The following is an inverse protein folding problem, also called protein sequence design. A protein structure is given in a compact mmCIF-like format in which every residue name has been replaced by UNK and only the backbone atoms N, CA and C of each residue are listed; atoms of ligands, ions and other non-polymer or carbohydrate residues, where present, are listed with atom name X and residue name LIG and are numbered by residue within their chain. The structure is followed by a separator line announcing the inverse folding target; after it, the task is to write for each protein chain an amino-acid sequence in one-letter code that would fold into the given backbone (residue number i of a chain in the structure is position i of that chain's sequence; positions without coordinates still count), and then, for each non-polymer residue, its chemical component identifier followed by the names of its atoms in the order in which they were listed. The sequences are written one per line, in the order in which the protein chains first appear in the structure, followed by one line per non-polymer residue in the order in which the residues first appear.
data_IF_741820992159
#
_entry.id   IF_741820992159
#
_cell.length_a   1.000
_cell.length_b   1.000
_cell.length_c   1.000
_cell.angle_alpha   90.00
_cell.angle_beta   90.00
_cell.angle_gamma   90.00
#
_symmetry.space_group_name_H-M   'P 1'
#
loop_
_entity.id
_entity.type
_entity.pdbx_description
1 polymer ?
#
# COMPACT_ATOMS: atom_id res chain seq x y z
N UNK A 1 7.17 23.32 15.94
CA UNK A 1 7.87 24.25 15.14
C UNK A 1 8.82 23.55 13.94
N UNK A 2 8.02 23.69 12.94
CA UNK A 2 9.02 23.42 11.41
C UNK A 2 10.66 23.58 11.67
N UNK A 3 11.56 23.34 11.30
CA UNK A 3 13.39 23.73 11.67
C UNK A 3 13.23 24.45 10.47
N UNK A 4 14.43 25.38 10.50
CA UNK A 4 14.79 26.44 9.64
C UNK A 4 15.22 25.43 8.32
N UNK A 5 16.04 24.40 9.05
CA UNK A 5 16.53 23.17 7.31
C UNK A 5 14.84 22.23 6.69
N UNK A 6 14.29 22.57 7.52
CA UNK A 6 12.96 21.77 6.63
C UNK A 6 12.02 23.05 5.88
N UNK A 7 12.54 24.02 6.36
CA UNK A 7 12.01 25.32 5.33
C UNK A 7 12.95 25.20 3.82
N UNK A 8 14.24 25.08 4.28
CA UNK A 8 15.29 25.28 3.15
C UNK A 8 15.11 24.14 2.32
N UNK A 9 15.35 22.76 2.93
CA UNK A 9 15.07 21.91 2.01
C UNK A 9 13.47 21.18 2.95
N UNK A 10 13.25 20.67 1.65
CA UNK A 10 11.72 20.92 2.19
C UNK A 10 11.55 18.67 2.51
N UNK A 11 11.13 18.66 3.26
CA UNK A 11 10.86 17.58 4.24
C UNK A 11 10.86 16.69 2.97
N UNK A 12 12.02 15.71 2.95
CA UNK A 12 11.92 14.56 1.37
C UNK A 12 12.44 15.14 -0.07
N UNK A 13 12.80 16.91 -0.21
CA UNK A 13 13.32 17.01 -1.32
C UNK A 13 12.36 16.50 -2.81
N UNK A 14 11.26 16.63 -2.36
CA UNK A 14 9.94 16.24 -3.54
C UNK A 14 10.15 14.28 -4.11
N UNK A 15 11.08 13.68 -3.19
CA UNK A 15 11.65 12.60 -3.54
C UNK A 15 10.52 11.13 -3.24
N UNK A 16 9.08 11.97 -3.01
CA UNK A 16 7.79 10.93 -2.52
C UNK A 16 6.64 11.40 -3.75
N UNK A 17 5.75 10.50 -3.77
CA UNK A 17 4.26 10.68 -4.29
C UNK A 17 3.56 10.95 -3.25
N UNK A 18 2.87 12.57 -3.60
CA UNK A 18 1.91 12.98 -2.54
C UNK A 18 0.56 11.91 -2.91
N UNK A 19 -0.05 11.16 -1.98
CA UNK A 19 -1.61 10.93 -1.99
C UNK A 19 -1.37 9.39 -2.79
N UNK A 20 0.12 8.25 -2.73
CA UNK A 20 0.15 7.23 -3.46
C UNK A 20 1.43 6.66 -2.89
N UNK A 21 1.18 5.51 -3.04
CA UNK A 21 2.79 4.82 -2.57
C UNK A 21 4.08 4.98 -3.13
N UNK A 22 4.98 5.47 -2.30
CA UNK A 22 6.16 5.92 -2.80
C UNK A 22 7.18 4.77 -2.89
N UNK A 23 7.87 5.09 -4.58
CA UNK A 23 8.80 3.17 -4.11
C UNK A 23 10.02 3.75 -4.10
N UNK A 24 10.89 2.92 -3.07
CA UNK A 24 11.82 3.21 -2.38
C UNK A 24 13.05 3.63 -2.79
N UNK A 25 13.84 4.17 -2.72
CA UNK A 25 15.11 4.86 -3.65
C UNK A 25 15.91 4.01 -4.66
N UNK A 26 16.18 2.70 -4.03
CA UNK A 26 16.46 2.08 -5.00
C UNK A 26 16.03 1.34 -5.77
N UNK A 27 14.62 0.69 -5.80
CA UNK A 27 13.45 0.55 -6.70
C UNK A 27 13.28 1.85 -7.67
N UNK A 28 14.04 2.75 -7.87
CA UNK A 28 13.57 3.70 -9.03
C UNK A 28 14.41 3.21 -10.23
N UNK A 29 15.95 3.04 -10.00
CA UNK A 29 17.04 2.31 -11.19
C UNK A 29 17.04 0.89 -11.03
N UNK A 30 16.34 -0.13 -10.52
CA UNK A 30 16.72 -1.14 -10.11
C UNK A 30 15.17 -1.76 -11.21
N UNK A 31 16.02 -2.56 -12.02
CA UNK A 31 15.11 -2.94 -13.15
C UNK A 31 13.61 -4.22 -12.19
N UNK A 32 12.86 -4.56 -12.78
CA UNK A 32 11.77 -5.75 -12.71
C UNK A 32 13.17 -6.88 -13.11
N UNK A 33 13.18 -7.75 -11.69
CA UNK A 33 13.89 -9.09 -11.88
C UNK A 33 13.24 -9.82 -13.00
N UNK A 34 13.76 -10.86 -13.75
CA UNK A 34 13.41 -12.40 -14.60
C UNK A 34 13.64 -13.38 -13.80
N UNK A 35 14.53 -13.11 -12.63
CA UNK A 35 14.81 -14.29 -12.38
C UNK A 35 13.83 -15.02 -10.96
N UNK A 36 13.97 -16.22 -10.56
CA UNK A 36 12.64 -16.54 -8.98
C UNK A 36 12.37 -15.66 -7.94
N UNK A 37 11.55 -16.05 -7.75
CA UNK A 37 10.94 -15.28 -6.64
C UNK A 37 12.40 -15.62 -5.66
N UNK A 38 11.88 -14.51 -4.91
CA UNK A 38 13.02 -14.66 -3.52
C UNK A 38 12.68 -15.25 -2.60
N UNK A 39 11.18 -15.05 -1.87
CA UNK A 39 10.60 -15.34 -0.87
C UNK A 39 9.12 -16.07 -1.36
N UNK A 40 8.75 -16.59 -1.96
CA UNK A 40 7.62 -16.79 -2.68
C UNK A 40 8.10 -18.76 -2.74
N UNK A 41 7.35 -19.49 -1.73
CA UNK A 41 7.88 -21.22 -2.19
C UNK A 41 6.54 -21.60 -1.95
N UNK A 42 6.01 -22.41 -3.51
CA UNK A 42 4.40 -22.74 -4.01
C UNK A 42 3.73 -21.34 -3.64
N UNK A 43 3.59 -20.27 -3.90
CA UNK A 43 2.63 -19.68 -4.18
C UNK A 43 1.04 -20.28 -4.79
N UNK A 44 0.18 -19.84 -4.16
CA UNK A 44 -1.21 -19.30 -4.49
C UNK A 44 -1.63 -19.16 -6.05
N UNK A 45 -1.72 -19.49 -6.69
CA UNK A 45 -1.96 -19.03 -8.12
C UNK A 45 -3.63 -18.53 -8.06
N UNK A 46 -3.99 -17.31 -8.43
CA UNK A 46 -5.17 -16.80 -8.70
C UNK A 46 -5.74 -17.68 -10.06
N UNK A 47 -7.19 -18.51 -10.32
CA UNK A 47 -7.49 -18.94 -11.25
C UNK A 47 -7.88 -17.65 -11.71
N UNK A 48 -8.08 -17.67 -13.45
CA UNK A 48 -8.35 -16.43 -14.82
C UNK A 48 -10.29 -16.59 -14.08
N UNK A 49 -10.71 -17.25 -13.83
CA UNK A 49 -11.71 -17.32 -13.29
C UNK A 49 -12.02 -15.98 -12.40
N UNK A 50 -11.21 -16.27 -11.03
CA UNK A 50 -11.08 -15.62 -10.33
C UNK A 50 -10.64 -14.20 -10.21
N UNK A 51 -9.45 -14.37 -11.33
CA UNK A 51 -9.30 -12.17 -12.07
C UNK A 51 -10.63 -11.82 -12.64
N UNK A 52 -11.02 -12.65 -13.29
CA UNK A 52 -12.06 -11.65 -14.02
C UNK A 52 -13.94 -11.96 -13.02
N UNK A 53 -13.84 -11.98 -11.66
CA UNK A 53 -14.32 -12.29 -10.62
C UNK A 53 -14.00 -10.75 -10.21
N UNK A 54 -12.88 -10.81 -9.88
CA UNK A 54 -12.43 -9.41 -9.65
C UNK A 54 -12.18 -8.21 -10.31
N UNK A 55 -12.22 -8.24 -11.63
CA UNK A 55 -12.22 -7.40 -12.38
C UNK A 55 -13.09 -6.63 -12.34
N UNK A 56 -14.79 -7.63 -12.31
CA UNK A 56 -16.09 -6.68 -12.11
C UNK A 56 -16.30 -6.45 -10.57
N UNK A 57 -15.42 -6.73 -9.58
CA UNK A 57 -15.96 -6.21 -7.93
C UNK A 57 -14.72 -4.95 -7.36
N UNK A 58 -13.63 -5.20 -8.42
CA UNK A 58 -12.67 -3.71 -7.92
C UNK A 58 -12.51 -2.51 -8.90
N UNK A 59 -11.67 -1.60 -8.60
CA UNK A 59 -11.32 -0.29 -8.60
C UNK A 59 -10.42 -0.81 -10.15
N UNK A 60 -9.53 -1.52 -9.81
CA UNK A 60 -8.41 -2.21 -11.14
C UNK A 60 -7.64 -3.25 -10.58
N UNK A 61 -7.48 -4.30 -11.67
CA UNK A 61 -6.86 -5.28 -11.11
C UNK A 61 -5.84 -5.92 -12.23
N UNK A 62 -4.17 -6.25 -11.40
CA UNK A 62 -2.95 -6.10 -12.18
C UNK A 62 -2.44 -7.59 -12.22
N UNK A 63 -2.41 -8.10 -13.49
CA UNK A 63 -1.57 -9.35 -13.20
C UNK A 63 -0.39 -9.54 -14.13
N UNK A 64 0.12 -8.62 -14.59
CA UNK A 64 1.32 -8.35 -15.26
C UNK A 64 2.17 -8.82 -14.34
N UNK A 65 2.96 -9.21 -14.28
CA UNK A 65 4.51 -9.81 -13.54
C UNK A 65 5.23 -8.36 -13.13
N UNK A 66 5.58 -7.36 -14.14
CA UNK A 66 6.23 -6.08 -14.01
C UNK A 66 5.45 -5.38 -13.34
N UNK A 67 4.40 -5.21 -13.49
CA UNK A 67 3.41 -4.26 -12.30
C UNK A 67 3.30 -4.69 -11.23
N UNK A 68 2.84 -6.33 -11.32
CA UNK A 68 3.09 -6.90 -9.36
C UNK A 68 3.92 -6.68 -8.77
N UNK A 69 5.61 -6.53 -9.67
CA UNK A 69 6.67 -6.63 -8.81
C UNK A 69 6.95 -5.04 -8.25
N UNK A 70 6.61 -4.51 -9.76
CA UNK A 70 6.97 -2.86 -8.91
C UNK A 70 5.59 -2.18 -7.80
N UNK A 71 4.31 -3.21 -7.77
CA UNK A 71 3.43 -2.88 -6.90
C UNK A 71 3.63 -3.61 -5.11
N UNK A 72 4.52 -4.98 -5.30
CA UNK A 72 5.11 -5.52 -4.10
C UNK A 72 6.09 -5.06 -3.09
N UNK A 73 6.46 -4.20 -4.39
CA UNK A 73 8.18 -3.53 -3.63
C UNK A 73 8.08 -3.37 -2.17
N UNK A 74 8.82 -2.98 -1.08
CA UNK A 74 9.06 -2.66 0.20
C UNK A 74 10.18 -2.09 0.33
N UNK A 75 10.04 -1.48 1.73
CA UNK A 75 11.43 -1.15 1.90
C UNK A 75 12.12 -1.88 3.10
N UNK A 76 11.63 -3.44 2.86
CA UNK A 76 12.65 -4.44 3.99
C UNK A 76 13.94 -4.47 3.08
N UNK A 77 14.94 -5.01 4.14
CA UNK A 77 15.99 -5.28 3.81
C UNK A 77 16.36 -6.59 2.94
N UNK A 78 15.44 -7.65 3.60
CA UNK A 78 15.04 -8.89 2.64
C UNK A 78 14.97 -8.71 1.07
N UNK A 79 13.47 -7.85 1.06
CA UNK A 79 12.93 -7.84 -0.07
C UNK A 79 14.13 -7.08 -1.65
N UNK A 80 14.80 -5.92 -0.71
CA UNK A 80 15.99 -5.16 -1.29
C UNK A 80 16.59 -6.16 -1.70
N UNK A 81 17.10 -7.09 -1.27
CA UNK A 81 18.39 -7.55 -1.36
C UNK A 81 18.30 -8.29 -2.45
N UNK A 82 16.98 -9.37 -3.08
CA UNK A 82 16.59 -10.69 -4.10
C UNK A 82 16.36 -9.28 -5.42
N UNK A 83 15.46 -8.44 -5.15
CA UNK A 83 15.12 -7.21 -5.78
C UNK A 83 16.20 -6.90 -6.89
N UNK A 84 17.44 -6.67 -5.80
CA UNK A 84 18.61 -5.98 -6.69
C UNK A 84 19.63 -6.93 -7.00
N UNK A 85 19.49 -8.05 -6.55
CA UNK A 85 19.88 -9.37 -7.29
C UNK A 85 19.14 -9.61 -8.69
N UNK A 86 17.94 -9.27 -9.13
CA UNK A 86 17.02 -9.96 -10.38
C UNK A 86 16.43 -10.66 -9.80
N UNK A 87 16.35 -11.20 -8.26
CA UNK A 87 15.24 -11.99 -7.81
C UNK A 87 13.95 -11.32 -7.21
N UNK A 88 12.82 -11.11 -7.65
CA UNK A 88 11.82 -10.44 -7.46
C UNK A 88 11.43 -11.16 -5.97
N UNK A 89 10.99 -10.21 -5.20
CA UNK A 89 10.25 -10.50 -3.87
C UNK A 89 9.40 -11.56 -3.81
N UNK A 90 8.30 -11.03 -4.27
CA UNK A 90 7.01 -11.96 -4.34
C UNK A 90 6.32 -11.19 -6.06
N UNK A 91 7.06 -12.10 -6.80
CA UNK A 91 6.35 -11.79 -8.32
C UNK A 91 5.34 -13.05 -9.04
N UNK A 92 4.80 -13.11 -7.96
CA UNK A 92 3.39 -14.28 -8.42
C UNK A 92 2.13 -13.75 -7.18
N UNK A 93 1.97 -13.17 -7.54
CA UNK A 93 0.32 -12.56 -6.91
C UNK A 93 -0.28 -11.58 -8.03
N UNK A 94 -1.90 -11.44 -7.82
CA UNK A 94 -2.99 -10.30 -8.43
C UNK A 94 -2.64 -9.40 -7.56
N UNK A 95 -2.62 -8.32 -8.05
CA UNK A 95 -2.60 -6.77 -7.64
C UNK A 95 -4.25 -6.30 -7.96
N UNK A 96 -4.96 -6.29 -6.48
CA UNK A 96 -6.51 -5.42 -6.45
C UNK A 96 -6.30 -4.38 -5.88
N UNK A 97 -7.12 -2.90 -6.63
CA UNK A 97 -7.13 -1.84 -6.04
C UNK A 97 -8.64 -1.67 -5.98
N UNK A 98 -9.05 -1.02 -4.15
CA UNK A 98 -10.39 -0.85 -3.82
C UNK A 98 -10.13 0.85 -3.81
N UNK A 99 -11.77 1.08 -3.69
CA UNK A 99 -11.91 2.63 -3.52
C UNK A 99 -12.66 2.94 -2.18
N UNK A 100 -13.76 1.80 -2.18
CA UNK A 100 -14.77 1.69 -1.43
C UNK A 100 -14.79 0.54 -0.22
N UNK A 101 -15.08 0.49 0.99
CA UNK A 101 -15.65 -0.73 1.78
C UNK A 101 -16.36 -1.90 0.71
N UNK A 102 -17.08 -1.32 -0.04
CA UNK A 102 -18.28 -2.19 -0.75
C UNK A 102 -17.07 -3.17 -1.36
N UNK A 103 -16.74 -2.45 -2.31
CA UNK A 103 -15.34 -3.06 -3.12
C UNK A 103 -14.60 -3.96 -2.12
N UNK A 104 -14.06 -3.34 -1.33
CA UNK A 104 -12.95 -4.31 -0.27
C UNK A 104 -13.79 -5.60 0.48
N UNK A 105 -15.22 -5.52 0.29
CA UNK A 105 -15.98 -6.76 1.02
C UNK A 105 -16.28 -7.33 -0.37
N UNK A 106 -16.39 -6.71 -1.64
CA UNK A 106 -16.95 -7.97 -2.74
C UNK A 106 -15.44 -8.91 -2.92
N UNK A 107 -14.15 -8.21 -3.00
CA UNK A 107 -13.27 -8.81 -3.25
C UNK A 107 -12.62 -9.90 -1.94
N UNK A 108 -12.91 -9.49 -0.88
CA UNK A 108 -12.84 -10.39 -0.11
C UNK A 108 -13.60 -11.80 0.00
N UNK A 109 -14.69 -11.62 -0.26
CA UNK A 109 -16.10 -12.70 -0.69
C UNK A 109 -15.27 -13.92 -1.56
N UNK A 110 -15.52 -12.85 -2.81
CA UNK A 110 -14.71 -13.69 -4.07
C UNK A 110 -13.51 -14.70 -3.55
N UNK A 111 -12.38 -14.19 -2.65
CA UNK A 111 -11.11 -14.58 -1.96
C UNK A 111 -11.49 -15.64 -1.62
N UNK A 112 -12.47 -15.26 -0.62
CA UNK A 112 -12.68 -16.38 0.62
C UNK A 112 -13.56 -17.57 -0.03
N UNK A 113 -14.78 -17.62 -1.39
CA UNK A 113 -14.97 -18.33 -1.65
C UNK A 113 -14.32 -19.43 -2.76
N UNK A 114 -13.44 -18.69 -3.31
CA UNK A 114 -12.03 -19.47 -4.12
C UNK A 114 -11.04 -20.16 -3.48
N UNK A 115 -11.05 -19.54 -1.73
CA UNK A 115 -10.09 -20.19 -0.55
C UNK A 115 -8.31 -19.72 -1.46
N UNK A 116 -8.17 -18.43 -1.63
CA UNK A 116 -7.66 -17.47 -2.26
C UNK A 116 -7.04 -16.68 -0.88
N UNK A 117 -5.69 -16.89 -0.70
CA UNK A 117 -5.48 -16.04 0.38
C UNK A 117 -5.36 -14.32 0.41
N UNK A 118 -5.36 -13.27 0.83
CA UNK A 118 -5.31 -12.16 0.88
C UNK A 118 -4.19 -11.40 1.57
N UNK A 119 -3.89 -10.42 1.09
CA UNK A 119 -2.38 -9.81 1.29
C UNK A 119 -2.96 -8.30 1.59
N UNK A 120 -3.23 -7.63 2.79
CA UNK A 120 -3.45 -5.96 2.79
C UNK A 120 -2.40 -5.46 2.42
N UNK A 121 -2.47 -4.44 2.04
CA UNK A 121 -1.43 -3.52 0.84
C UNK A 121 -2.00 -1.96 1.02
N UNK A 122 -0.77 -0.82 1.49
CA UNK A 122 -1.61 0.56 1.01
C UNK A 122 -0.27 1.12 0.61
N UNK A 123 0.10 2.11 1.66
CA UNK A 123 1.65 2.69 1.59
C UNK A 123 3.04 2.28 1.57
N UNK A 124 2.91 0.90 1.85
CA UNK A 124 4.04 -0.35 1.79
C UNK A 124 5.47 0.28 2.29
N UNK A 125 5.36 1.41 2.78
CA UNK A 125 6.63 2.13 3.91
C UNK A 125 7.47 0.83 4.73
N UNK A 126 6.43 -0.14 5.06
CA UNK A 126 7.08 -0.69 5.68
C UNK A 126 8.18 -1.90 5.90
N UNK A 127 9.06 -2.14 6.86
CA UNK A 127 10.51 -2.54 7.10
C UNK A 127 10.31 -3.81 7.04
N UNK A 128 9.24 -4.46 7.27
CA UNK A 128 9.51 -6.13 7.93
C UNK A 128 9.04 -7.65 6.64
N UNK A 129 8.58 -7.13 5.59
CA UNK A 129 7.83 -7.72 4.78
C UNK A 129 6.39 -7.78 5.04
N UNK A 130 5.97 -7.27 6.01
CA UNK A 130 4.65 -7.54 6.39
C UNK A 130 3.51 -7.47 5.10
N UNK A 131 3.82 -6.46 4.27
CA UNK A 131 2.55 -6.19 3.13
C UNK A 131 3.00 -7.08 1.95
N UNK A 132 4.35 -7.98 2.22
CA UNK A 132 4.85 -8.94 1.07
C UNK A 132 3.26 -10.24 0.88
N UNK A 133 2.78 -10.66 -0.12
CA UNK A 133 2.49 -11.51 -0.46
C UNK A 133 3.20 -12.99 -0.69
N UNK A 134 3.81 -13.14 0.52
CA UNK A 134 4.81 -14.39 0.95
C UNK A 134 3.91 -15.76 -0.09
N UNK A 135 2.52 -15.80 0.18
CA UNK A 135 1.91 -16.96 0.05
C UNK A 135 1.42 -16.88 -1.49
N UNK A 136 1.79 -15.72 -2.33
CA UNK A 136 0.81 -15.44 -3.79
C UNK A 136 -0.43 -15.11 -3.67
N UNK A 137 -1.76 -14.94 -4.38
CA UNK A 137 -2.85 -14.73 -4.16
C UNK A 137 -3.10 -13.39 -4.46
N UNK A 138 -4.06 -12.87 -3.38
CA UNK A 138 -4.53 -11.28 -3.88
C UNK A 138 -3.58 -10.26 -2.77
N UNK A 139 -2.92 -9.36 -3.71
CA UNK A 139 -2.30 -8.24 -2.65
C UNK A 139 -4.04 -6.90 -3.35
N UNK A 140 -4.26 -6.59 -1.75
CA UNK A 140 -5.91 -6.07 -1.70
C UNK A 140 -5.03 -4.88 -1.27
N UNK A 141 -5.03 -3.72 -2.33
CA UNK A 141 -4.56 -1.88 -2.49
C UNK A 141 -5.72 -1.57 -1.52
N UNK A 142 -5.39 -1.05 -0.63
CA UNK A 142 -6.75 0.24 0.28
C UNK A 142 -6.37 1.28 0.17
N UNK A 143 -5.36 2.45 -1.23
CA UNK A 143 -4.74 3.30 -1.36
C UNK A 143 -5.78 4.06 -1.62
N UNK A 144 -7.02 3.71 -2.63
CA UNK A 144 -8.22 4.36 -2.57
C UNK A 144 -9.23 5.11 -1.71
N UNK A 145 -9.09 4.05 -0.40
CA UNK A 145 -9.92 4.74 0.74
C UNK A 145 -9.10 5.67 1.46
N UNK A 146 -9.31 6.75 0.94
CA UNK A 146 -8.57 7.98 1.37
C UNK A 146 -9.28 9.30 1.82
N UNK A 147 -10.43 9.09 2.47
CA UNK A 147 -11.18 10.09 2.93
C UNK A 147 -11.61 9.84 4.40
N UNK A 148 -11.87 11.50 4.77
CA UNK A 148 -12.77 11.24 6.32
C UNK A 148 -14.09 11.55 5.82
N UNK A 149 -14.39 10.59 7.11
CA UNK A 149 -16.10 10.14 6.49
C UNK A 149 -16.88 10.90 7.96
N UNK A 150 -16.07 11.29 8.77
CA UNK A 150 -16.64 12.40 9.92
C UNK A 150 -15.94 12.94 11.14
N UNK A 151 -16.56 14.09 11.49
CA UNK A 151 -15.69 14.39 12.63
C UNK A 151 -16.40 14.96 13.77
N UNK A 152 -16.20 14.18 14.81
CA UNK A 152 -16.88 14.59 16.61
C UNK A 152 -16.13 16.00 17.09
N UNK A 153 -16.65 16.63 16.94
CA UNK A 153 -15.83 17.84 17.71
C UNK A 153 -16.25 18.39 19.72
N UNK A 154 -17.49 17.00 20.02
CA UNK A 154 -17.50 16.91 21.56
C UNK A 154 -16.53 16.02 21.95
N UNK A 155 -16.31 14.94 21.41
CA UNK A 155 -15.35 13.99 21.42
C UNK A 155 -14.23 14.11 21.18
N UNK A 156 -13.58 14.93 19.74
CA UNK A 156 -12.44 14.83 19.09
C UNK A 156 -12.09 13.39 18.31
N UNK A 157 -13.30 12.98 17.98
CA UNK A 157 -12.73 11.74 16.95
C UNK A 157 -13.05 11.70 15.63
N UNK A 158 -11.70 11.43 14.81
CA UNK A 158 -12.40 11.51 13.76
C UNK A 158 -12.91 10.11 12.96
N UNK A 159 -13.10 10.18 11.83
CA UNK A 159 -13.53 8.66 11.06
C UNK A 159 -12.99 8.97 9.94
N UNK A 160 -12.14 8.00 9.77
CA UNK A 160 -11.39 8.38 8.64
C UNK A 160 -10.87 6.70 7.98
N UNK A 161 -10.70 6.82 6.59
CA UNK A 161 -10.62 5.92 6.02
C UNK A 161 -8.85 5.19 5.98
N UNK A 162 -8.92 3.90 6.18
CA UNK A 162 -7.73 3.36 6.08
C UNK A 162 -6.57 3.36 5.23
N UNK A 163 -6.82 3.66 3.55
CA UNK A 163 -5.60 4.16 2.71
C UNK A 163 -5.21 5.36 2.71
N UNK A 164 -6.26 6.35 3.71
CA UNK A 164 -5.50 7.92 3.56
C UNK A 164 -4.49 7.94 4.07
N UNK A 165 -3.23 9.13 3.60
CA UNK A 165 -2.01 8.89 3.44
C UNK A 165 -1.63 9.90 4.85
N UNK A 166 -0.97 9.48 5.57
CA UNK A 166 -0.66 10.66 7.08
C UNK A 166 -0.37 12.32 6.53
N UNK A 167 0.20 12.45 5.38
CA UNK A 167 0.55 13.89 5.61
C UNK A 167 -1.25 14.39 4.61
N UNK A 168 -1.83 14.01 4.06
CA UNK A 168 -3.13 14.69 3.77
C UNK A 168 -3.83 14.11 4.64
N UNK A 169 -3.76 13.42 5.14
CA UNK A 169 -4.71 13.02 6.63
C UNK A 169 -4.80 14.70 8.01
N UNK A 170 -3.42 14.62 8.03
CA UNK A 170 -3.25 15.43 8.68
C UNK A 170 -3.34 17.33 8.31
N UNK A 171 -3.01 17.32 7.48
CA UNK A 171 -3.33 18.24 6.26
C UNK A 171 -4.99 18.85 6.58
N UNK A 172 -5.55 17.66 5.88
CA UNK A 172 -6.82 18.09 6.07
C UNK A 172 -7.43 18.16 7.25
N UNK A 173 -6.97 17.59 8.46
CA UNK A 173 -7.54 17.76 10.54
C UNK A 173 -7.14 18.79 10.37
N UNK A 174 -6.29 19.62 9.92
CA UNK A 174 -5.68 21.30 10.61
C UNK A 174 -6.26 21.66 9.58
N UNK A 175 -6.82 21.60 8.52
CA UNK A 175 -7.37 22.95 7.29
C UNK A 175 -8.56 23.02 7.82
N UNK A 176 -9.55 21.79 7.95
CA UNK A 176 -11.13 21.58 8.13
C UNK A 176 -11.32 21.84 9.34
N UNK A 177 -10.56 21.41 10.46
CA UNK A 177 -11.19 21.16 11.76
C UNK A 177 -10.62 21.76 12.68
N UNK A 178 -9.06 22.13 12.47
CA UNK A 178 -8.07 23.09 13.17
C UNK A 178 -7.92 21.85 14.06
N UNK A 179 -7.15 20.67 14.41
CA UNK A 179 -6.98 19.61 14.99
C UNK A 179 -5.84 18.70 14.51
N UNK A 180 -5.21 17.92 14.81
CA UNK A 180 -4.16 17.47 14.87
C UNK A 180 -4.28 15.77 15.89
N UNK A 181 -4.06 14.46 14.90
CA UNK A 181 -4.18 13.22 15.64
C UNK A 181 -2.61 13.46 16.74
N UNK A 182 -1.29 14.09 16.19
CA UNK A 182 -0.10 14.31 16.80
C UNK A 182 0.52 13.00 16.80
N UNK A 183 0.05 12.10 15.45
CA UNK A 183 1.06 11.03 15.45
C UNK A 183 1.93 10.97 14.03
N UNK A 184 3.07 11.19 14.05
CA UNK A 184 4.07 11.92 13.38
C UNK A 184 5.25 10.85 13.12
N UNK A 185 5.16 9.36 12.69
CA UNK A 185 6.06 8.35 12.42
C UNK A 185 6.86 9.09 11.14
N UNK A 186 8.26 8.33 11.67
CA UNK A 186 9.09 9.07 10.51
C UNK A 186 8.61 8.80 8.95
N UNK A 187 7.76 7.68 8.62
CA UNK A 187 7.01 7.35 7.47
C UNK A 187 5.77 8.00 7.17
N UNK A 188 5.15 9.52 8.11
CA UNK A 188 3.92 9.82 8.28
C UNK A 188 3.40 10.37 6.56
N UNK A 189 4.35 10.41 6.04
CA UNK A 189 4.36 11.16 4.33
C UNK A 189 4.03 9.50 3.09
N UNK A 190 4.34 8.38 3.86
CA UNK A 190 4.46 7.76 2.61
C UNK A 190 3.68 6.32 3.41
N UNK A 191 3.33 6.22 4.53
CA UNK A 191 2.58 5.05 5.45
C UNK A 191 0.84 5.89 5.33
N UNK A 192 -0.18 4.89 5.79
CA UNK A 192 -1.17 5.06 5.79
C UNK A 192 -2.29 4.83 7.83
N UNK A 193 -2.80 5.37 7.56
CA UNK A 193 -3.72 5.21 8.54
C UNK A 193 -4.28 4.11 8.82
N UNK A 194 -4.53 3.20 8.18
CA UNK A 194 -4.68 1.75 8.37
C UNK A 194 -3.37 1.17 8.24
N UNK A 195 -2.09 1.04 8.04
CA UNK A 195 -1.29 0.71 8.32
C UNK A 195 -0.12 1.35 9.16
N UNK A 196 -0.85 1.93 10.12
CA UNK A 196 -0.26 2.40 11.44
C UNK A 196 -1.34 1.35 12.79
N UNK A 197 -2.22 0.91 12.42
CA UNK A 197 -2.96 -0.42 13.25
C UNK A 197 -2.25 -1.48 13.26
#
# INVERSE_FOLDING_TARGET
MISRQTITHPFNRGNYTVGAPSPAKWARNTPVGDGPAALQNDPVQVPDSVVEALRGAARAVHTERAEVVARTRDWWAGSMIGETEGRPATPDAVVVEAADADQVAAVLRICHDAGIPVTPSAGRSNVTGAALPVFGGVVLDLCGLDRITGFDATSNVVAVQAGMFGDLFEKQLQEEYGVTTGHWPSAFALSTVGGWI
#
